data_IF_847413107380
#
_entry.id   IF_847413107380
#
_cell.length_a   1.000
_cell.length_b   1.000
_cell.length_c   1.000
_cell.angle_alpha   90.00
_cell.angle_beta   90.00
_cell.angle_gamma   90.00
#
_symmetry.space_group_name_H-M   'P 1'
#
loop_
_entity.id
_entity.type
_entity.pdbx_description
1 polymer ?
#
# COMPACT_ATOMS: atom_id res chain seq x y z
N UNK A 1 -48.77 -21.83 24.45
CA UNK A 1 -49.05 -21.34 23.22
C UNK A 1 -47.33 -20.63 23.23
N UNK A 2 -47.21 -21.87 22.33
CA UNK A 2 -45.13 -21.29 21.55
C UNK A 2 -44.88 -20.97 20.13
N UNK A 3 -45.08 -19.46 20.17
CA UNK A 3 -45.35 -19.11 18.73
C UNK A 3 -44.02 -19.06 18.28
N UNK A 4 -43.60 -20.05 17.34
CA UNK A 4 -42.59 -20.60 16.30
C UNK A 4 -42.67 -19.01 15.66
N UNK A 5 -41.52 -18.39 15.28
CA UNK A 5 -41.28 -17.47 14.77
C UNK A 5 -40.77 -18.20 13.47
N UNK A 6 -41.17 -18.12 12.11
CA UNK A 6 -41.17 -18.77 10.95
C UNK A 6 -39.33 -17.67 10.06
N UNK A 7 -38.81 -17.87 10.55
CA UNK A 7 -37.53 -17.26 9.52
C UNK A 7 -37.58 -17.77 8.29
N UNK A 8 -38.17 -16.84 7.40
CA UNK A 8 -38.19 -17.03 6.08
C UNK A 8 -37.25 -16.20 5.61
N UNK A 9 -36.19 -16.73 5.23
CA UNK A 9 -35.48 -16.13 4.16
C UNK A 9 -36.08 -15.21 3.56
N UNK A 10 -36.52 -14.33 3.60
CA UNK A 10 -36.79 -12.98 2.56
C UNK A 10 -35.50 -13.21 1.50
N UNK A 11 -35.80 -13.58 0.16
CA UNK A 11 -34.64 -13.08 -0.93
C UNK A 11 -34.91 -11.28 -1.13
N UNK A 12 -34.00 -10.83 -0.75
CA UNK A 12 -33.75 -9.23 -0.49
C UNK A 12 -33.45 -9.20 -2.36
N UNK A 13 -34.47 -8.32 -2.48
CA UNK A 13 -34.57 -7.81 -3.95
C UNK A 13 -33.91 -6.63 -3.69
N UNK A 14 -33.31 -5.93 -3.24
CA UNK A 14 -32.84 -4.48 -2.48
C UNK A 14 -31.90 -4.01 -1.38
N UNK A 15 -31.00 -3.48 -1.65
CA UNK A 15 -30.01 -3.34 -1.10
C UNK A 15 -30.20 -3.12 0.73
N UNK A 16 -29.44 -3.26 1.48
CA UNK A 16 -30.08 -2.64 3.08
C UNK A 16 -29.50 -1.36 2.98
N UNK A 17 -28.84 -0.35 2.53
CA UNK A 17 -28.45 0.85 2.05
C UNK A 17 -28.88 1.07 0.92
N UNK A 18 -29.47 2.58 0.79
CA UNK A 18 -30.31 3.13 -0.29
C UNK A 18 -30.40 4.33 -0.10
N UNK A 19 -30.41 5.06 -1.13
CA UNK A 19 -31.33 6.22 -0.72
C UNK A 19 -32.93 6.48 -1.38
N UNK A 20 -32.87 7.46 0.11
CA UNK A 20 -34.32 7.06 0.31
C UNK A 20 -35.57 7.55 -0.61
N UNK A 21 -35.35 8.45 -1.86
CA UNK A 21 -36.17 8.58 -2.55
C UNK A 21 -36.33 7.58 -4.43
N UNK A 22 -35.43 6.82 -3.66
CA UNK A 22 -35.65 5.37 -5.07
C UNK A 22 -36.49 4.22 -3.84
N UNK A 23 -37.14 3.85 -4.59
CA UNK A 23 -38.10 2.69 -4.47
C UNK A 23 -38.22 1.62 -5.39
N UNK A 24 -38.57 0.40 -5.34
CA UNK A 24 -39.08 -1.02 -6.43
C UNK A 24 -38.09 -1.68 -6.30
N UNK A 25 -37.71 -2.97 -6.60
CA UNK A 25 -36.79 -3.86 -6.50
C UNK A 25 -35.70 -3.21 -7.63
N UNK A 26 -34.73 -4.17 -7.52
CA UNK A 26 -34.01 -4.00 -8.56
C UNK A 26 -33.86 -5.51 -9.77
N UNK A 27 -33.72 -5.01 -11.14
CA UNK A 27 -33.74 -5.88 -11.93
C UNK A 27 -33.17 -6.59 -11.72
N UNK A 28 -32.95 -7.91 -12.78
CA UNK A 28 -31.78 -9.39 -12.42
C UNK A 28 -31.52 -9.70 -13.87
N UNK A 29 -30.67 -9.62 -14.48
CA UNK A 29 -29.79 -10.46 -15.41
C UNK A 29 -28.86 -10.97 -15.23
N UNK A 30 -28.08 -11.48 -16.49
CA UNK A 30 -27.13 -11.61 -16.56
C UNK A 30 -26.21 -10.83 -17.28
N UNK A 31 -24.96 -10.67 -17.13
CA UNK A 31 -24.02 -9.34 -17.74
C UNK A 31 -24.11 -9.76 -19.80
N UNK A 32 -24.05 -10.69 -19.87
CA UNK A 32 -24.11 -11.20 -22.02
C UNK A 32 -25.80 -10.81 -22.17
N UNK A 33 -26.15 -10.40 -21.19
CA UNK A 33 -28.03 -10.21 -21.60
C UNK A 33 -27.69 -8.68 -22.37
N UNK A 34 -26.86 -7.95 -21.13
CA UNK A 34 -27.32 -6.31 -21.67
C UNK A 34 -25.68 -6.12 -22.44
N UNK A 35 -24.90 -6.82 -22.27
CA UNK A 35 -23.25 -6.32 -22.56
C UNK A 35 -22.65 -7.26 -23.52
N UNK A 36 -21.54 -7.14 -24.28
CA UNK A 36 -20.75 -7.61 -24.58
C UNK A 36 -19.24 -7.87 -24.14
N UNK A 37 -18.55 -9.02 -24.32
CA UNK A 37 -17.11 -9.04 -23.85
C UNK A 37 -16.74 -8.74 -24.92
N UNK A 38 -15.66 -8.04 -25.18
CA UNK A 38 -14.49 -7.91 -26.23
C UNK A 38 -13.00 -7.74 -25.79
N UNK A 39 -12.08 -8.14 -26.67
CA UNK A 39 -10.54 -7.38 -26.23
C UNK A 39 -10.24 -6.90 -27.41
N UNK A 40 -8.68 -6.43 -27.11
CA UNK A 40 -7.88 -6.09 -28.07
C UNK A 40 -7.74 -7.50 -29.23
N UNK A 41 -6.88 -7.15 -30.61
CA UNK A 41 -5.93 -7.73 -31.01
C UNK A 41 -4.68 -7.83 -30.99
N UNK A 42 -4.12 -8.92 -30.91
CA UNK A 42 -2.83 -9.53 -29.77
C UNK A 42 -1.47 -9.05 -30.64
N UNK A 43 -0.68 -8.53 -29.53
CA UNK A 43 0.44 -8.03 -29.71
C UNK A 43 1.45 -8.60 -29.76
N UNK A 44 2.48 -9.20 -30.95
CA UNK A 44 3.84 -9.90 -30.19
C UNK A 44 4.83 -8.95 -29.78
N UNK A 45 5.09 -10.02 -28.62
CA UNK A 45 6.60 -9.19 -28.11
C UNK A 45 7.32 -8.13 -28.59
N UNK A 46 8.06 -9.12 -30.24
CA UNK A 46 8.57 -8.29 -30.96
C UNK A 46 8.06 -7.02 -31.61
N UNK A 47 6.83 -6.86 -31.38
CA UNK A 47 6.30 -5.06 -31.76
C UNK A 47 6.27 -4.49 -30.40
N UNK A 48 6.72 -4.88 -29.87
CA UNK A 48 6.66 -3.95 -28.73
C UNK A 48 8.22 -3.11 -28.02
N UNK A 49 8.10 -1.92 -27.83
CA UNK A 49 9.18 -1.54 -27.08
C UNK A 49 9.41 -1.33 -25.54
N UNK A 50 10.36 -0.82 -25.05
CA UNK A 50 10.65 -0.17 -23.98
C UNK A 50 10.06 1.55 -23.99
N UNK A 51 10.73 2.18 -24.99
CA UNK A 51 9.97 3.65 -25.18
C UNK A 51 9.06 3.67 -26.55
N UNK A 52 8.22 4.71 -26.68
CA UNK A 52 7.54 4.93 -27.68
C UNK A 52 6.46 6.31 -27.53
N UNK A 53 5.35 6.07 -28.68
CA UNK A 53 4.25 6.97 -28.81
C UNK A 53 3.17 6.83 -28.29
N UNK A 54 2.98 5.37 -28.27
CA UNK A 54 1.66 4.58 -28.26
C UNK A 54 1.34 3.72 -26.45
N UNK A 55 1.28 3.85 -25.08
CA UNK A 55 1.92 2.79 -24.13
C UNK A 55 0.73 1.54 -24.45
N UNK A 56 1.34 0.66 -23.83
CA UNK A 56 1.16 -0.85 -24.05
C UNK A 56 0.94 -1.39 -23.20
N UNK A 57 -0.32 -1.32 -22.56
CA UNK A 57 -0.90 -2.06 -20.99
C UNK A 57 -0.79 -3.58 -20.99
N UNK A 58 -0.17 -4.38 -19.76
CA UNK A 58 -0.66 -5.49 -19.58
C UNK A 58 -0.98 -5.47 -18.32
N UNK A 59 -1.46 -6.84 -17.92
CA UNK A 59 -2.46 -7.33 -16.95
C UNK A 59 -1.42 -6.23 -15.67
N UNK A 60 0.07 -6.47 -15.24
CA UNK A 60 0.56 -5.53 -14.39
C UNK A 60 0.60 -4.12 -14.40
N UNK A 61 0.52 -3.69 -15.84
CA UNK A 61 0.28 -2.00 -15.52
C UNK A 61 -0.82 -1.66 -16.01
N UNK A 62 -1.65 -2.15 -16.18
CA UNK A 62 -3.06 -1.39 -16.87
C UNK A 62 -3.52 -0.51 -15.49
N UNK A 63 -4.14 0.75 -16.27
CA UNK A 63 -4.66 1.25 -14.65
C UNK A 63 -3.16 2.59 -13.57
N UNK A 64 -2.01 2.18 -14.12
CA UNK A 64 -0.72 2.88 -13.59
C UNK A 64 0.09 2.92 -14.97
N UNK A 65 1.42 2.86 -14.62
CA UNK A 65 2.59 3.43 -15.39
C UNK A 65 3.12 2.35 -16.79
N UNK A 66 3.09 2.29 -17.99
CA UNK A 66 3.14 1.41 -19.32
C UNK A 66 4.55 0.92 -18.51
N UNK A 67 4.80 -0.15 -18.75
CA UNK A 67 6.65 -0.40 -19.42
C UNK A 67 6.69 -1.08 -20.72
N UNK A 68 5.73 -0.53 -21.05
CA UNK A 68 6.10 -0.92 -23.02
C UNK A 68 5.16 -0.26 -23.78
N UNK A 69 5.58 -0.18 -24.93
CA UNK A 69 4.92 0.62 -26.16
C UNK A 69 4.80 0.53 -27.14
N UNK A 70 4.27 0.29 -28.37
CA UNK A 70 3.97 0.13 -29.52
C UNK A 70 3.53 1.38 -30.13
N UNK A 71 4.11 1.47 -31.52
CA UNK A 71 4.34 2.62 -32.70
C UNK A 71 2.87 3.08 -33.26
N UNK A 72 3.12 4.23 -33.81
CA UNK A 72 1.74 5.00 -33.72
C UNK A 72 0.93 4.47 -35.45
N UNK A 73 2.09 4.24 -35.78
CA UNK A 73 1.07 3.07 -37.42
C UNK A 73 0.35 1.91 -36.96
N UNK A 74 0.97 1.06 -35.93
CA UNK A 74 0.82 -0.20 -35.16
C UNK A 74 -0.60 0.19 -34.64
N UNK A 75 -0.64 1.11 -34.03
CA UNK A 75 -1.92 1.26 -33.14
C UNK A 75 -3.24 1.69 -33.91
N UNK A 76 -2.65 2.69 -34.95
CA UNK A 76 -3.91 3.37 -35.78
C UNK A 76 -4.64 2.33 -36.84
N UNK A 77 -3.28 1.53 -37.38
CA UNK A 77 -3.95 0.11 -37.89
C UNK A 77 -4.89 -0.77 -37.38
N UNK A 78 -4.28 -1.01 -36.21
CA UNK A 78 -4.92 -2.31 -35.25
C UNK A 78 -6.67 -1.66 -35.06
N UNK A 79 -6.58 -0.05 -34.43
CA UNK A 79 -7.70 0.30 -33.95
C UNK A 79 -8.45 0.20 -35.08
N UNK A 80 -7.88 0.57 -36.38
CA UNK A 80 -8.95 0.83 -37.52
C UNK A 80 -9.46 -0.33 -38.08
N UNK A 81 -8.86 -1.72 -38.00
CA UNK A 81 -8.80 -2.82 -38.36
C UNK A 81 -10.20 -3.61 -37.57
N UNK A 82 -9.55 -3.86 -35.95
CA UNK A 82 -9.88 -4.69 -34.88
C UNK A 82 -10.92 -3.81 -33.92
N UNK A 83 -11.69 -4.50 -32.84
CA UNK A 83 -12.50 -3.86 -32.11
C UNK A 83 -11.90 -3.23 -31.02
N UNK A 84 -11.63 -2.03 -30.36
CA UNK A 84 -11.19 -0.68 -29.46
C UNK A 84 -12.22 -0.69 -28.78
N UNK A 85 -11.82 -0.49 -27.29
CA UNK A 85 -12.76 0.03 -26.56
C UNK A 85 -13.04 1.78 -26.92
N UNK A 86 -14.59 1.85 -26.34
CA UNK A 86 -14.58 3.60 -26.77
C UNK A 86 -14.27 4.27 -24.57
N UNK A 87 -14.22 5.29 -24.86
CA UNK A 87 -13.85 6.09 -23.50
C UNK A 87 -15.37 5.92 -22.79
N UNK A 88 -14.97 5.53 -21.11
CA UNK A 88 -16.06 5.57 -20.44
C UNK A 88 -16.41 3.47 -20.47
N UNK A 89 -16.11 3.06 -21.39
CA UNK A 89 -15.75 1.27 -21.06
C UNK A 89 -15.22 0.99 -19.87
N UNK A 90 -15.51 0.08 -19.52
CA UNK A 90 -15.24 -0.97 -18.24
C UNK A 90 -14.18 -1.96 -18.85
N UNK A 91 -12.94 -1.80 -18.54
CA UNK A 91 -11.45 -3.09 -18.65
C UNK A 91 -11.45 -3.91 -17.54
N UNK A 92 -11.25 -5.12 -17.85
CA UNK A 92 -11.27 -5.36 -16.42
C UNK A 92 -10.07 -6.70 -17.19
N UNK A 93 -9.28 -7.13 -15.80
CA UNK A 93 -8.14 -8.29 -16.10
C UNK A 93 -8.61 -9.46 -15.87
N UNK A 94 -7.94 -10.30 -16.59
CA UNK A 94 -8.87 -12.01 -16.64
C UNK A 94 -7.78 -12.53 -16.05
N UNK A 95 -6.79 -12.40 -16.01
CA UNK A 95 -5.33 -13.07 -15.40
C UNK A 95 -4.63 -12.63 -14.69
N UNK A 96 -3.68 -13.21 -13.65
CA UNK A 96 -2.47 -12.57 -12.82
C UNK A 96 -3.23 -12.29 -11.70
N UNK A 97 -3.31 -10.42 -12.00
CA UNK A 97 -4.14 -9.68 -10.87
C UNK A 97 -6.02 -9.96 -11.44
N UNK A 98 -6.61 -10.73 -11.06
CA UNK A 98 -7.96 -11.16 -11.78
C UNK A 98 -8.20 -10.19 -10.79
N UNK A 99 -9.37 -9.46 -11.56
CA UNK A 99 -10.84 -9.21 -11.49
C UNK A 99 -10.32 -7.21 -11.30
N UNK A 100 -9.36 -6.52 -10.99
CA UNK A 100 -8.64 -4.88 -11.41
C UNK A 100 -9.45 -4.35 -12.67
N UNK A 101 -10.36 -3.76 -12.15
CA UNK A 101 -10.91 -2.65 -13.33
C UNK A 101 -10.65 -1.41 -13.45
N UNK A 102 -10.74 -1.27 -14.46
CA UNK A 102 -10.54 0.46 -15.27
C UNK A 102 -11.52 0.82 -16.15
N UNK A 103 -12.14 2.00 -15.73
CA UNK A 103 -12.46 2.56 -17.06
C UNK A 103 -11.57 3.15 -18.28
N UNK A 104 -11.99 3.09 -19.33
CA UNK A 104 -11.25 3.63 -20.52
C UNK A 104 -11.31 5.52 -20.66
N UNK A 105 -10.36 5.73 -20.36
CA UNK A 105 -10.12 7.89 -19.88
C UNK A 105 -10.56 7.98 -21.47
N UNK A 106 -10.34 7.39 -22.83
CA UNK A 106 -10.57 7.82 -24.49
C UNK A 106 -8.93 8.58 -24.32
N UNK A 107 -7.52 7.77 -23.89
CA UNK A 107 -6.10 8.37 -24.57
C UNK A 107 -6.03 6.86 -25.36
N UNK A 108 -5.29 7.54 -26.41
CA UNK A 108 -4.63 6.72 -26.79
C UNK A 108 -3.63 5.93 -26.35
N UNK A 109 -3.77 4.42 -26.27
CA UNK A 109 -3.29 3.58 -25.40
C UNK A 109 -3.90 1.99 -26.17
N UNK A 110 -3.09 0.78 -25.88
CA UNK A 110 -3.13 -0.49 -26.51
C UNK A 110 -3.04 -1.54 -24.87
N UNK A 111 -3.91 -2.56 -25.14
CA UNK A 111 -4.08 -3.55 -24.35
C UNK A 111 -3.72 -4.82 -24.63
N UNK A 112 -3.44 -5.45 -23.84
CA UNK A 112 -2.60 -7.05 -23.69
C UNK A 112 -4.20 -7.84 -24.24
N UNK A 113 -3.71 -8.38 -25.36
CA UNK A 113 -5.12 -9.55 -25.72
C UNK A 113 -5.23 -10.52 -24.73
N UNK A 114 -6.70 -11.19 -24.61
CA UNK A 114 -7.33 -12.25 -23.31
C UNK A 114 -7.04 -12.16 -22.19
N UNK A 115 -5.98 -11.32 -21.55
CA UNK A 115 -5.58 -11.11 -20.52
C UNK A 115 -6.41 -9.61 -19.61
N UNK A 116 -6.67 -9.18 -20.29
CA UNK A 116 -7.12 -8.00 -20.17
C UNK A 116 -8.87 -7.61 -21.20
N UNK A 117 -9.90 -7.55 -20.98
CA UNK A 117 -11.06 -7.41 -21.65
C UNK A 117 -11.92 -5.81 -21.17
N UNK A 118 -12.37 -5.64 -22.19
CA UNK A 118 -13.40 -4.63 -21.64
C UNK A 118 -14.97 -5.17 -22.21
N UNK A 119 -15.63 -4.29 -21.54
CA UNK A 119 -17.50 -4.77 -21.95
C UNK A 119 -18.19 -3.45 -22.29
N UNK A 120 -18.72 -4.00 -23.66
CA UNK A 120 -18.96 -3.00 -24.66
C UNK A 120 -20.64 -3.36 -23.81
N UNK A 121 -20.92 -1.82 -23.57
CA UNK A 121 -22.36 -1.82 -23.69
C UNK A 121 -23.63 -1.10 -23.94
N UNK A 122 -24.18 -1.70 -25.26
CA UNK A 122 -24.87 -1.51 -26.32
C UNK A 122 -26.19 -0.89 -25.47
N UNK A 123 -26.56 -1.29 -24.61
CA UNK A 123 -28.40 -1.22 -24.43
C UNK A 123 -28.36 0.50 -23.45
N UNK A 124 -27.04 0.07 -22.52
CA UNK A 124 -27.23 1.71 -21.99
C UNK A 124 -27.90 1.26 -20.72
N UNK A 125 -28.96 0.25 -20.39
CA UNK A 125 -29.49 0.14 -19.33
C UNK A 125 -28.51 0.14 -18.08
N UNK A 126 -27.56 -0.02 -18.54
CA UNK A 126 -26.36 -0.56 -17.10
C UNK A 126 -25.33 0.95 -17.16
N UNK A 127 -25.44 1.94 -16.57
CA UNK A 127 -24.64 2.72 -16.23
C UNK A 127 -22.88 2.06 -16.26
N UNK A 128 -21.79 2.93 -16.71
CA UNK A 128 -20.70 2.50 -16.95
C UNK A 128 -20.05 2.20 -15.64
N UNK A 129 -20.14 3.43 -15.05
CA UNK A 129 -19.91 3.40 -13.52
C UNK A 129 -20.38 2.53 -12.84
N UNK A 130 -21.63 2.52 -12.57
CA UNK A 130 -22.26 1.56 -12.03
C UNK A 130 -21.64 -0.04 -12.13
N UNK A 131 -21.63 -0.26 -13.17
CA UNK A 131 -20.59 -1.54 -13.90
C UNK A 131 -19.15 -1.72 -13.26
N UNK A 132 -18.86 -0.63 -13.30
CA UNK A 132 -17.12 -0.95 -12.63
C UNK A 132 -17.33 -0.36 -11.20
N UNK A 133 -17.96 -0.38 -10.83
CA UNK A 133 -17.68 -0.58 -9.10
C UNK A 133 -18.61 -1.92 -8.91
N UNK A 134 -20.05 -2.13 -9.35
CA UNK A 134 -20.13 -3.61 -9.09
C UNK A 134 -18.86 -5.02 -9.50
N UNK A 135 -18.50 -4.70 -10.95
CA UNK A 135 -17.60 -5.90 -11.50
C UNK A 135 -16.29 -5.69 -10.38
N UNK A 136 -15.68 -4.59 -9.95
CA UNK A 136 -14.38 -4.29 -8.76
C UNK A 136 -15.03 -5.32 -7.93
N UNK A 137 -16.16 -5.25 -7.39
CA UNK A 137 -17.00 -5.83 -5.86
C UNK A 137 -17.08 -7.49 -5.89
N UNK A 138 -17.14 -7.63 -7.24
CA UNK A 138 -17.22 -9.47 -7.52
C UNK A 138 -16.02 -10.59 -6.94
N UNK A 139 -16.47 -11.19 -6.18
CA UNK A 139 -15.38 -12.17 -5.93
C UNK A 139 -14.87 -13.21 -6.27
N UNK A 140 -13.83 -12.84 -7.29
CA UNK A 140 -13.66 -13.69 -8.45
C UNK A 140 -13.31 -15.07 -8.16
N UNK A 141 -12.52 -15.21 -6.83
CA UNK A 141 -12.08 -16.34 -6.60
C UNK A 141 -12.84 -17.50 -6.05
N UNK A 142 -14.21 -16.52 -5.43
CA UNK A 142 -15.20 -18.07 -5.33
C UNK A 142 -15.98 -18.50 -6.45
N UNK A 143 -15.81 -17.75 -7.86
CA UNK A 143 -16.42 -18.20 -8.70
C UNK A 143 -15.54 -19.47 -9.78
N UNK A 144 -14.50 -19.13 -9.45
CA UNK A 144 -13.36 -20.34 -9.64
C UNK A 144 -13.00 -21.43 -8.74
N UNK A 145 -13.04 -22.67 -9.15
CA UNK A 145 -12.91 -23.86 -8.37
C UNK A 145 -11.42 -24.18 -8.55
N UNK A 146 -10.15 -23.41 -9.21
CA UNK A 146 -9.38 -23.92 -10.07
C UNK A 146 -7.92 -23.27 -9.37
N UNK A 147 -6.49 -23.81 -8.83
CA UNK A 147 -5.84 -23.26 -8.11
C UNK A 147 -5.25 -22.55 -8.69
N UNK A 148 -4.81 -21.88 -10.17
CA UNK A 148 -5.08 -20.43 -11.53
C UNK A 148 -6.27 -19.80 -11.44
N UNK A 149 -6.52 -18.78 -10.90
CA UNK A 149 -7.88 -18.12 -11.02
C UNK A 149 -7.44 -17.56 -12.29
N UNK A 150 -8.33 -17.79 -13.55
CA UNK A 150 -8.57 -16.86 -14.70
C UNK A 150 -9.95 -16.82 -14.82
N UNK A 151 -10.44 -15.52 -15.09
CA UNK A 151 -11.70 -14.95 -15.54
C UNK A 151 -12.02 -15.61 -17.45
N UNK A 152 -12.82 -16.29 -17.54
CA UNK A 152 -13.20 -16.93 -18.75
C UNK A 152 -13.87 -15.84 -19.74
N UNK A 153 -14.36 -16.19 -21.00
CA UNK A 153 -15.42 -14.30 -21.28
C UNK A 153 -17.13 -15.15 -21.03
N UNK A 154 -16.87 -16.24 -20.76
CA UNK A 154 -19.01 -17.29 -20.42
C UNK A 154 -18.41 -16.87 -19.01
N UNK A 155 -17.59 -16.83 -18.05
CA UNK A 155 -17.98 -16.36 -16.64
C UNK A 155 -17.99 -15.11 -16.59
N UNK A 156 -17.99 -13.84 -17.41
CA UNK A 156 -18.31 -12.74 -17.62
C UNK A 156 -19.51 -12.80 -17.67
N UNK A 157 -19.90 -13.24 -19.23
CA UNK A 157 -20.99 -12.93 -19.39
C UNK A 157 -22.15 -14.07 -19.04
N UNK A 158 -22.56 -14.93 -17.63
CA UNK A 158 -22.83 -15.74 -17.27
C UNK A 158 -23.19 -14.84 -15.66
N UNK A 159 -22.34 -13.99 -15.75
CA UNK A 159 -22.54 -13.29 -14.31
C UNK A 159 -23.39 -12.83 -13.64
N UNK A 160 -24.19 -13.22 -13.14
CA UNK A 160 -25.39 -12.82 -12.44
C UNK A 160 -25.45 -11.15 -11.75
N UNK A 161 -26.02 -10.04 -12.63
CA UNK A 161 -25.83 -8.94 -12.20
C UNK A 161 -27.44 -8.40 -11.77
N UNK A 162 -27.38 -7.36 -10.38
CA UNK A 162 -28.81 -7.06 -10.13
C UNK A 162 -28.26 -5.33 -9.97
N UNK A 163 -29.57 -4.51 -11.07
CA UNK A 163 -29.25 -3.31 -10.81
C UNK A 163 -30.53 -2.33 -10.97
N UNK A 164 -30.69 -1.19 -10.12
CA UNK A 164 -31.64 -0.43 -10.21
C UNK A 164 -32.15 0.38 -11.31
N UNK A 165 -33.11 1.32 -11.83
CA UNK A 165 -33.42 2.24 -12.19
C UNK A 165 -32.18 2.97 -12.52
N UNK A 166 -31.90 3.39 -14.27
CA UNK A 166 -30.57 4.18 -14.52
C UNK A 166 -30.31 5.64 -13.42
N UNK A 167 -31.34 6.31 -12.98
CA UNK A 167 -31.01 7.74 -12.13
C UNK A 167 -30.21 6.92 -11.16
N UNK A 168 -30.92 6.02 -9.89
CA UNK A 168 -29.94 5.44 -8.72
C UNK A 168 -28.63 4.91 -8.95
N UNK A 169 -28.84 3.96 -10.27
CA UNK A 169 -27.20 3.60 -10.61
C UNK A 169 -26.30 4.60 -11.30
N UNK A 170 -26.67 6.51 -11.46
CA UNK A 170 -25.76 7.25 -11.91
C UNK A 170 -25.36 7.81 -10.21
N UNK A 171 -26.35 7.81 -8.80
CA UNK A 171 -26.00 8.23 -8.21
C UNK A 171 -25.10 7.37 -7.42
N UNK A 172 -25.29 6.11 -7.04
CA UNK A 172 -24.60 5.61 -6.68
C UNK A 172 -22.81 5.58 -7.33
N UNK A 173 -22.82 5.31 -8.45
CA UNK A 173 -21.92 5.54 -9.24
C UNK A 173 -20.69 7.15 -8.58
N UNK A 174 -21.46 7.91 -8.92
CA UNK A 174 -21.40 9.47 -8.30
C UNK A 174 -20.60 9.41 -7.10
N UNK A 175 -21.71 8.96 -5.67
CA UNK A 175 -21.07 8.46 -4.37
C UNK A 175 -19.64 7.69 -4.76
N UNK A 176 -19.50 6.74 -4.89
CA UNK A 176 -18.27 6.29 -5.09
C UNK A 176 -17.10 6.25 -5.83
N UNK A 177 -17.31 6.88 -6.61
CA UNK A 177 -16.42 7.79 -7.44
C UNK A 177 -15.75 8.81 -7.01
N UNK A 178 -16.83 9.67 -6.10
CA UNK A 178 -16.27 10.64 -5.35
C UNK A 178 -15.14 10.04 -4.32
N UNK A 179 -15.65 9.19 -3.85
CA UNK A 179 -14.75 8.29 -2.69
C UNK A 179 -13.16 8.14 -3.24
N UNK A 180 -13.20 7.33 -4.50
CA UNK A 180 -11.73 6.76 -4.94
C UNK A 180 -11.09 8.08 -5.37
N UNK A 181 -11.68 9.11 -6.06
CA UNK A 181 -10.97 10.71 -6.40
C UNK A 181 -10.62 10.70 -5.00
N UNK A 182 -11.12 10.72 -3.46
CA UNK A 182 -11.09 11.64 -2.52
C UNK A 182 -9.86 10.75 -1.83
N UNK A 183 -9.74 9.05 -2.37
CA UNK A 183 -8.81 8.32 -1.55
C UNK A 183 -7.14 8.25 -2.12
N UNK A 184 -7.47 8.25 -3.88
CA UNK A 184 -6.51 8.67 -4.89
C UNK A 184 -5.28 9.65 -4.14
N UNK A 185 -6.24 11.19 -4.00
CA UNK A 185 -5.74 12.67 -3.47
C UNK A 185 -5.16 12.03 -2.24
N UNK A 186 -5.83 11.29 -1.11
CA UNK A 186 -5.39 11.06 0.00
C UNK A 186 -3.96 10.54 0.12
N UNK A 187 -3.73 9.05 -0.90
CA UNK A 187 -2.53 8.87 -1.40
C UNK A 187 -1.49 9.63 -1.49
N UNK A 188 -1.73 10.59 -2.78
CA UNK A 188 -0.95 11.70 -3.11
C UNK A 188 -0.41 12.77 -1.86
N UNK A 189 -0.95 13.03 -1.03
CA UNK A 189 -0.57 13.96 -0.19
C UNK A 189 0.31 13.28 0.75
N UNK A 190 0.05 11.83 1.17
CA UNK A 190 0.75 10.82 1.85
C UNK A 190 1.92 11.15 1.12
N UNK A 191 2.25 10.50 -0.14
CA UNK A 191 3.60 10.60 -0.72
C UNK A 191 4.03 11.67 -0.66
N UNK A 192 3.57 12.66 -0.57
CA UNK A 192 3.55 14.23 -1.15
C UNK A 192 4.94 15.08 0.51
N UNK A 193 4.12 14.23 0.98
CA UNK A 193 4.79 14.64 2.74
C UNK A 193 5.95 13.82 3.13
N UNK A 194 5.74 12.96 2.26
CA UNK A 194 7.16 11.79 2.80
C UNK A 194 8.18 12.06 1.86
N UNK A 195 7.84 13.18 0.83
CA UNK A 195 8.81 13.20 -0.34
C UNK A 195 9.59 14.99 0.37
N UNK A 196 8.84 15.49 1.00
CA UNK A 196 8.92 16.91 1.83
C UNK A 196 9.90 16.72 3.00
N UNK A 197 9.26 15.51 3.36
CA UNK A 197 10.30 15.29 4.77
C UNK A 197 11.39 14.61 4.48
N UNK A 198 12.09 14.09 3.25
CA UNK A 198 13.28 13.71 2.67
C UNK A 198 13.71 15.00 2.64
N UNK A 199 13.32 15.91 1.36
CA UNK A 199 14.20 17.13 1.30
C UNK A 199 13.87 17.75 2.52
N UNK A 200 13.65 18.14 3.46
CA UNK A 200 13.34 18.57 4.60
C UNK A 200 15.31 18.83 5.16
N UNK A 201 14.88 16.83 5.17
CA UNK A 201 16.21 16.68 6.22
C UNK A 201 17.60 16.63 5.47
N UNK A 202 17.95 16.73 4.43
CA UNK A 202 18.84 16.89 2.89
C UNK A 202 19.20 18.28 3.22
N UNK A 203 18.07 18.97 2.84
CA UNK A 203 18.92 20.34 3.00
C UNK A 203 18.92 21.39 3.98
N UNK A 204 18.57 20.56 4.94
CA UNK A 204 18.95 21.27 6.72
C UNK A 204 20.42 20.97 6.65
N UNK A 205 20.59 19.22 6.36
CA UNK A 205 21.56 18.94 6.34
C UNK A 205 23.09 19.51 5.84
N UNK A 206 22.18 19.97 4.63
CA UNK A 206 23.30 20.85 3.70
C UNK A 206 23.70 22.01 3.83
N UNK A 207 22.75 22.69 4.70
CA UNK A 207 22.85 23.88 5.40
C UNK A 207 23.89 23.90 6.65
N UNK A 208 23.77 22.84 7.33
CA UNK A 208 24.22 23.69 8.78
C UNK A 208 25.61 22.94 9.10
N UNK A 209 26.11 24.05 9.65
CA UNK A 209 27.33 23.67 9.91
C UNK A 209 27.59 21.90 11.36
N UNK A 210 28.88 21.48 10.63
CA UNK A 210 28.93 20.30 11.38
C UNK A 210 29.97 20.01 11.79
N UNK A 211 30.51 19.12 12.75
CA UNK A 211 31.45 18.68 14.18
C UNK A 211 31.55 17.22 13.76
N UNK A 212 32.43 16.78 13.32
CA UNK A 212 33.05 15.37 13.41
C UNK A 212 32.95 14.29 14.48
N UNK A 213 32.16 13.38 14.94
CA UNK A 213 32.13 12.92 15.47
C UNK A 213 31.75 11.32 15.45
N UNK A 214 32.47 10.41 16.19
CA UNK A 214 32.33 9.02 15.95
C UNK A 214 31.01 8.51 16.48
N UNK A 215 30.61 7.20 15.86
CA UNK A 215 29.21 6.42 16.59
C UNK A 215 29.49 6.03 18.19
N UNK A 216 30.50 5.68 18.40
CA UNK A 216 30.81 5.52 19.95
C UNK A 216 30.97 6.77 20.47
N UNK A 217 30.62 7.42 20.28
CA UNK A 217 30.70 8.89 21.08
C UNK A 217 29.74 9.30 21.63
N UNK A 218 28.22 8.32 21.08
CA UNK A 218 27.09 9.12 20.86
C UNK A 218 26.23 8.52 22.33
N UNK A 219 26.65 7.51 22.90
CA UNK A 219 26.53 6.73 24.13
C UNK A 219 26.78 5.71 24.08
N UNK A 220 26.29 4.95 25.05
CA UNK A 220 26.83 3.56 25.85
C UNK A 220 26.22 2.18 25.08
N UNK A 221 26.89 1.84 24.09
CA UNK A 221 26.33 0.58 23.43
C UNK A 221 25.26 -0.45 24.32
N UNK A 222 24.61 -1.22 24.34
CA UNK A 222 24.18 -2.87 24.51
C UNK A 222 23.42 -3.69 23.58
N UNK A 223 23.31 -4.67 23.98
CA UNK A 223 23.19 -5.66 23.38
C UNK A 223 21.45 -6.44 24.22
N UNK A 224 20.81 -6.72 23.05
CA UNK A 224 19.62 -7.61 23.65
C UNK A 224 19.98 -8.95 23.85
N UNK A 225 18.19 -9.35 24.64
CA UNK A 225 18.19 -10.81 24.58
C UNK A 225 17.90 -11.46 23.39
N UNK A 226 18.08 -12.52 23.31
CA UNK A 226 16.77 -13.76 22.48
C UNK A 226 15.78 -13.66 22.22
N UNK A 227 14.87 -12.84 21.66
CA UNK A 227 13.62 -13.29 21.33
C UNK A 227 13.24 -13.23 19.91
N UNK A 228 12.54 -14.71 19.78
CA UNK A 228 12.25 -14.92 18.50
C UNK A 228 10.79 -15.20 18.12
N UNK A 229 9.89 -14.73 16.96
CA UNK A 229 8.70 -14.56 16.61
C UNK A 229 8.19 -15.53 17.81
N UNK A 230 8.38 -16.69 17.56
CA UNK A 230 7.53 -18.11 18.76
C UNK A 230 7.54 -17.42 19.97
N UNK A 231 7.70 -16.81 20.11
CA UNK A 231 7.81 -15.92 21.95
C UNK A 231 6.80 -15.10 21.82
N UNK A 232 6.41 -14.30 20.80
CA UNK A 232 5.29 -13.53 20.81
C UNK A 232 4.02 -14.09 21.65
N UNK A 233 3.20 -13.29 22.13
CA UNK A 233 2.07 -13.52 22.40
C UNK A 233 0.60 -12.45 22.29
N UNK A 234 -0.37 -13.32 22.25
CA UNK A 234 -1.88 -12.00 22.56
C UNK A 234 -1.64 -11.22 23.73
N UNK A 235 -1.18 -11.38 24.45
CA UNK A 235 -0.88 -10.88 25.90
C UNK A 235 0.30 -10.68 26.90
N UNK A 236 1.02 -10.30 27.61
CA UNK A 236 2.01 -10.40 28.65
C UNK A 236 2.47 -8.97 28.59
N UNK A 237 4.04 -8.54 28.45
CA UNK A 237 5.02 -7.49 28.57
C UNK A 237 4.93 -6.94 27.18
N UNK A 238 5.04 -5.47 27.20
CA UNK A 238 5.38 -4.71 25.95
C UNK A 238 6.87 -5.68 25.09
N UNK A 239 6.71 -6.05 24.16
CA UNK A 239 8.40 -6.17 23.41
C UNK A 239 8.15 -5.78 21.92
N UNK A 240 9.36 -5.81 21.86
CA UNK A 240 9.93 -5.35 20.10
C UNK A 240 11.05 -6.49 19.76
N UNK A 241 10.32 -7.17 18.55
CA UNK A 241 11.70 -8.02 18.11
C UNK A 241 12.12 -7.04 16.85
N UNK A 242 13.78 -7.61 16.26
CA UNK A 242 14.20 -7.15 15.08
C UNK A 242 13.68 -6.72 13.81
N UNK A 243 12.61 -7.60 13.75
CA UNK A 243 11.78 -7.42 12.36
C UNK A 243 10.79 -6.33 11.97
N UNK A 244 10.53 -6.07 13.74
CA UNK A 244 9.29 -5.00 13.16
C UNK A 244 9.94 -3.43 13.43
N UNK A 245 11.60 -3.36 14.08
CA UNK A 245 12.11 -2.10 13.05
C UNK A 245 11.67 -2.17 11.86
N UNK A 246 11.72 -2.92 10.96
CA UNK A 246 11.48 -2.54 9.19
C UNK A 246 10.57 -2.42 9.00
N UNK A 247 9.15 -3.46 9.12
CA UNK A 247 7.91 -3.63 8.98
C UNK A 247 6.67 -2.91 9.93
N UNK A 248 7.02 -2.63 10.97
CA UNK A 248 6.19 -1.98 11.77
C UNK A 248 6.42 -0.86 12.29
N UNK A 249 7.52 -0.03 12.50
CA UNK A 249 7.95 1.25 12.89
C UNK A 249 8.47 1.40 12.27
N UNK A 250 8.78 3.00 12.25
CA UNK A 250 9.28 3.84 11.36
C UNK A 250 10.69 4.67 12.76
N UNK A 251 11.12 5.77 12.29
CA UNK A 251 11.91 6.32 12.84
C UNK A 251 12.05 6.68 14.25
N UNK A 252 10.51 6.92 15.02
CA UNK A 252 10.41 7.36 16.35
C UNK A 252 9.11 5.66 16.68
N UNK A 253 9.37 4.72 17.72
CA UNK A 253 8.27 4.06 18.22
C UNK A 253 7.46 4.51 19.96
N UNK A 254 6.08 4.98 19.62
CA UNK A 254 5.81 5.78 20.37
C UNK A 254 4.80 4.71 21.09
N UNK A 255 4.25 3.51 20.63
CA UNK A 255 3.45 2.43 20.96
C UNK A 255 3.75 1.27 20.48
N UNK A 256 3.55 0.37 21.56
CA UNK A 256 4.47 -0.85 21.30
C UNK A 256 2.95 -2.49 20.52
N UNK A 257 3.12 -2.60 20.25
CA UNK A 257 2.45 -3.40 19.17
C UNK A 257 2.20 -5.07 19.78
N UNK A 258 3.17 -4.95 20.18
CA UNK A 258 3.95 -6.68 20.37
C UNK A 258 3.98 -6.98 21.74
N UNK A 259 3.73 -8.12 22.15
CA UNK A 259 3.73 -8.62 23.40
C UNK A 259 4.43 -9.95 23.24
N UNK A 260 5.00 -10.35 24.91
CA UNK A 260 5.74 -11.54 25.32
C UNK A 260 5.68 -12.01 26.76
N UNK A 261 5.48 -13.12 26.40
CA UNK A 261 5.51 -13.86 28.79
C UNK A 261 7.13 -14.47 28.76
N UNK A 262 7.79 -13.95 28.07
CA UNK A 262 9.59 -14.13 28.21
C UNK A 262 9.95 -13.22 28.82
N UNK A 263 10.26 -13.02 29.96
CA UNK A 263 10.94 -12.05 30.65
C UNK A 263 12.16 -12.29 31.21
N UNK A 264 12.51 -13.65 31.59
CA UNK A 264 13.80 -13.64 31.92
C UNK A 264 14.92 -13.23 31.43
N UNK A 265 15.53 -12.66 32.31
CA UNK A 265 17.18 -12.40 31.44
C UNK A 265 17.26 -11.57 30.22
N UNK A 266 15.72 -10.64 30.02
CA UNK A 266 15.44 -9.55 28.93
C UNK A 266 15.85 -8.16 29.78
N UNK A 267 16.65 -7.34 28.11
CA UNK A 267 17.22 -5.49 28.67
C UNK A 267 15.83 -5.58 27.99
N UNK A 268 15.64 -4.17 28.93
CA UNK A 268 14.37 -2.95 28.61
C UNK A 268 14.78 -1.98 28.66
N UNK A 269 13.81 -1.37 27.25
CA UNK A 269 14.44 -0.21 26.82
C UNK A 269 14.38 1.22 27.90
N UNK A 270 14.91 1.72 27.48
CA UNK A 270 14.98 3.45 28.15
C UNK A 270 14.74 4.20 27.15
N UNK A 271 13.59 5.56 27.36
CA UNK A 271 13.06 6.33 26.85
C UNK A 271 14.01 7.23 26.04
N UNK A 272 14.22 7.31 24.43
CA UNK A 272 15.73 7.75 24.12
C UNK A 272 16.86 6.66 23.34
N UNK A 273 16.26 5.45 23.89
CA UNK A 273 17.22 4.62 22.88
C UNK A 273 17.49 4.61 21.14
N UNK A 274 18.18 4.02 20.81
CA UNK A 274 18.32 4.51 19.28
C UNK A 274 18.81 2.63 19.28
N UNK A 275 17.74 2.02 18.17
CA UNK A 275 17.34 0.81 18.07
C UNK A 275 18.27 0.21 16.99
N UNK A 276 19.25 -0.44 16.11
CA UNK A 276 19.33 -1.08 14.85
C UNK A 276 19.24 -2.42 14.98
N UNK A 277 18.72 -3.02 13.68
CA UNK A 277 18.53 -4.40 13.60
C UNK A 277 20.11 -4.71 12.83
N UNK A 278 20.33 -5.80 13.36
CA UNK A 278 21.26 -6.39 12.70
C UNK A 278 21.93 -7.49 11.90
N UNK A 279 20.36 -7.94 11.62
CA UNK A 279 20.53 -9.11 10.22
C UNK A 279 18.99 -8.29 9.22
N UNK A 280 19.69 -8.59 8.11
CA UNK A 280 18.31 -9.03 6.86
C UNK A 280 19.03 -9.65 5.42
N UNK A 281 18.18 -9.65 4.98
CA UNK A 281 18.06 -10.65 3.68
C UNK A 281 17.43 -10.20 2.63
N UNK A 282 17.89 -8.60 2.67
CA UNK A 282 17.68 -7.54 1.18
C UNK A 282 18.66 -7.05 0.93
N UNK A 283 18.97 -6.01 1.29
CA UNK A 283 20.53 -5.61 1.01
C UNK A 283 20.88 -4.48 1.99
N UNK A 284 22.31 -3.96 2.12
CA UNK A 284 22.82 -3.45 3.09
C UNK A 284 22.41 -2.09 3.59
N UNK A 285 21.62 -1.78 2.44
CA UNK A 285 21.11 -0.11 2.60
C UNK A 285 20.08 -0.34 3.39
N UNK A 286 19.07 -1.31 2.84
CA UNK A 286 17.38 -1.64 4.03
C UNK A 286 18.09 -1.98 5.16
N UNK A 287 19.12 -2.59 5.81
CA UNK A 287 19.83 -2.92 7.21
C UNK A 287 20.30 -1.68 7.54
N UNK A 288 20.12 -0.32 7.20
CA UNK A 288 20.52 0.69 8.23
C UNK A 288 18.62 1.13 7.80
N UNK A 289 18.56 0.82 9.45
CA UNK A 289 16.84 1.47 9.63
C UNK A 289 17.01 1.60 11.01
N UNK A 290 17.35 2.66 11.90
CA UNK A 290 17.80 2.47 13.37
C UNK A 290 16.30 3.18 13.53
N UNK A 291 15.86 2.94 14.77
CA UNK A 291 14.25 3.81 15.59
C UNK A 291 15.07 4.30 16.70
N UNK A 292 14.55 5.20 17.03
CA UNK A 292 14.17 6.00 19.07
C UNK A 292 13.08 5.28 19.04
N UNK A 293 13.02 4.51 20.43
CA UNK A 293 12.26 4.31 21.20
C UNK A 293 11.93 5.80 22.50
N UNK A 294 10.35 5.51 22.48
CA UNK A 294 10.45 6.77 23.67
C UNK A 294 9.13 6.07 24.53
N UNK A 295 8.85 5.10 25.25
CA UNK A 295 8.84 4.30 25.80
C UNK A 295 9.75 3.26 26.81
N UNK A 296 9.53 3.86 27.72
CA UNK A 296 10.74 2.58 28.76
C UNK A 296 9.68 1.66 29.53
N UNK A 297 10.43 0.19 29.93
CA UNK A 297 10.29 -1.16 30.03
C UNK A 297 10.03 -1.55 29.18
N UNK A 298 10.01 -1.94 28.13
CA UNK A 298 9.74 -2.70 26.50
C UNK A 298 11.18 -3.69 26.27
N UNK A 299 10.68 -4.83 26.44
CA UNK A 299 11.59 -5.81 25.97
C UNK A 299 11.75 -5.43 24.86
N UNK A 300 13.39 -5.88 24.81
CA UNK A 300 14.05 -5.59 23.57
C UNK A 300 14.78 -7.03 23.43
N UNK A 301 14.29 -7.56 21.92
CA UNK A 301 15.07 -8.66 21.65
C UNK A 301 15.08 -9.28 19.87
N UNK A 302 16.01 -10.48 19.78
CA UNK A 302 16.24 -10.77 18.57
C UNK A 302 17.81 -10.24 17.87
N UNK A 303 17.33 -10.42 16.88
CA UNK A 303 19.02 -10.31 16.16
C UNK A 303 18.71 -8.25 16.07
N UNK A 304 19.19 -7.31 17.38
CA UNK A 304 19.47 -6.21 16.95
C UNK A 304 20.37 -5.72 18.09
N UNK A 305 20.76 -4.32 18.32
CA UNK A 305 21.51 -3.88 19.31
C UNK A 305 20.96 -2.41 19.38
N UNK A 306 21.46 -1.88 20.74
CA UNK A 306 20.41 -0.86 21.10
C UNK A 306 21.83 0.72 21.68
N UNK A 307 22.01 1.86 21.47
CA UNK A 307 22.45 3.03 21.72
C UNK A 307 22.08 3.58 22.96
N UNK A 308 22.46 3.92 24.23
CA UNK A 308 21.71 4.40 25.11
C UNK A 308 22.43 6.00 24.94
N UNK A 309 21.69 6.84 24.03
CA UNK A 309 22.28 8.38 23.34
C UNK A 309 22.60 8.91 24.83
N UNK A 310 23.70 9.62 24.98
CA UNK A 310 23.82 10.82 26.18
C UNK A 310 22.99 12.32 25.45
N UNK A 311 23.02 12.61 26.54
CA UNK A 311 22.48 13.69 26.91
C UNK A 311 23.11 15.25 25.66
N UNK A 312 24.30 15.03 25.42
CA UNK A 312 24.54 15.50 24.48
C UNK A 312 24.41 15.69 22.91
N UNK A 313 23.23 14.18 22.41
CA UNK A 313 23.05 14.41 21.28
C UNK A 313 21.21 14.17 21.28
N UNK A 314 20.29 14.53 20.46
CA UNK A 314 19.01 14.48 20.25
C UNK A 314 18.63 12.95 19.22
N UNK A 315 18.31 11.83 20.37
CA UNK A 315 18.04 10.35 19.81
C UNK A 315 17.52 10.26 18.42
N UNK A 316 15.87 11.33 18.62
CA UNK A 316 15.21 11.49 17.45
C UNK A 316 15.76 12.43 16.27
N UNK A 317 16.50 12.93 16.43
CA UNK A 317 17.55 13.54 15.25
C UNK A 317 18.09 12.64 14.96
N UNK A 318 18.82 11.75 15.76
CA UNK A 318 20.19 10.64 15.31
C UNK A 318 19.03 9.25 14.44
N UNK A 319 17.86 9.13 14.83
CA UNK A 319 17.40 8.41 14.09
C UNK A 319 17.12 8.59 12.71
N UNK A 320 16.02 10.53 12.53
CA UNK A 320 16.32 11.17 10.87
C UNK A 320 17.86 10.37 10.42
N UNK A 321 18.57 11.08 10.93
CA UNK A 321 19.97 11.44 10.41
C UNK A 321 20.51 10.25 9.68
N UNK A 322 20.35 9.22 10.45
CA UNK A 322 20.79 7.93 10.02
C UNK A 322 20.00 7.09 8.65
N UNK A 323 18.69 7.16 9.34
CA UNK A 323 17.76 7.08 7.95
C UNK A 323 18.36 7.39 6.88
N UNK A 324 18.18 8.47 6.62
CA UNK A 324 18.43 9.72 5.19
C UNK A 324 19.99 10.13 5.22
N UNK A 325 20.69 10.15 6.08
CA UNK A 325 21.94 10.85 6.08
C UNK A 325 23.10 9.46 5.29
N UNK A 326 22.61 9.37 7.10
CA UNK A 326 24.95 8.81 6.98
C UNK A 326 23.68 6.85 6.35
N UNK A 327 22.58 6.41 6.06
CA UNK A 327 22.48 5.19 5.53
C UNK A 327 23.44 4.69 4.60
N UNK A 328 23.70 5.29 3.26
CA UNK A 328 24.78 4.73 2.66
C UNK A 328 26.35 4.84 2.93
N UNK A 329 26.75 5.67 3.71
CA UNK A 329 28.06 5.46 4.61
C UNK A 329 28.09 4.41 5.43
N UNK A 330 26.95 4.13 6.51
CA UNK A 330 27.19 2.95 7.42
C UNK A 330 26.94 1.60 6.40
N UNK A 331 26.06 1.66 5.15
CA UNK A 331 25.87 0.51 4.71
C UNK A 331 27.06 -0.17 3.98
N UNK A 332 28.06 0.23 3.94
CA UNK A 332 29.64 0.06 3.90
C UNK A 332 30.16 -1.03 4.70
N UNK A 333 29.76 -0.85 5.72
CA UNK A 333 30.36 -1.67 6.80
C UNK A 333 29.85 -3.03 7.10
N UNK A 334 28.63 -3.17 6.48
CA UNK A 334 27.58 -4.58 6.82
C UNK A 334 28.50 -5.69 5.60
N UNK A 335 28.40 -6.77 6.15
CA UNK A 335 28.87 -8.13 5.88
C UNK A 335 28.14 -9.14 5.72
N UNK A 336 28.11 -10.29 4.50
CA UNK A 336 27.52 -11.16 4.31
C UNK A 336 27.17 -10.99 2.94
N UNK A 337 26.43 -12.17 2.38
CA UNK A 337 25.59 -12.21 0.67
C UNK A 337 24.11 -12.65 0.89
N UNK A 338 23.93 -13.42 1.97
CA UNK A 338 22.82 -13.98 1.90
C UNK A 338 22.25 -13.56 3.02
N UNK A 339 22.62 -13.42 4.24
CA UNK A 339 22.38 -12.75 5.13
C UNK A 339 23.29 -11.74 5.22
N UNK A 340 22.99 -10.51 5.48
CA UNK A 340 23.43 -9.33 5.64
C UNK A 340 23.86 -8.70 6.91
N UNK A 341 24.76 -8.83 7.59
CA UNK A 341 25.04 -8.56 8.88
C UNK A 341 25.63 -7.18 9.36
N UNK A 342 25.11 -6.40 10.35
CA UNK A 342 26.04 -5.23 10.75
C UNK A 342 25.94 -5.28 12.27
N UNK A 343 27.18 -5.16 12.99
CA UNK A 343 27.19 -5.43 14.66
C UNK A 343 27.56 -3.52 14.69
N UNK A 344 27.21 -3.99 16.35
CA UNK A 344 28.09 -2.02 16.82
C UNK A 344 29.15 -2.05 16.59
N UNK A 345 30.40 -2.85 16.87
CA UNK A 345 31.76 -2.64 16.61
C UNK A 345 31.99 -2.67 15.01
N UNK A 346 31.61 -3.10 14.15
CA UNK A 346 31.34 -2.62 12.64
C UNK A 346 31.70 -1.38 12.62
N UNK A 347 30.77 -0.29 13.42
CA UNK A 347 30.26 0.86 12.90
C UNK A 347 30.95 1.71 14.09
N UNK A 348 31.32 1.46 15.29
CA UNK A 348 31.64 2.02 16.40
C UNK A 348 32.86 3.75 16.07
N UNK A 349 33.61 3.30 14.86
CA UNK A 349 34.68 3.90 14.83
C UNK A 349 34.26 4.80 13.73
N UNK A 350 32.44 4.52 12.98
CA UNK A 350 32.43 5.33 11.93
C UNK A 350 32.37 6.88 12.13
N UNK A 351 32.89 7.51 11.39
CA UNK A 351 32.70 9.52 11.47
C UNK A 351 31.89 9.39 10.82
N UNK A 352 30.88 10.30 11.71
CA UNK A 352 29.72 11.06 11.52
C UNK A 352 29.63 12.69 11.43
N UNK A 353 28.98 13.70 10.75
CA UNK A 353 29.47 14.71 10.88
C UNK A 353 27.65 15.31 10.91
N UNK A 354 27.78 15.90 12.34
CA UNK A 354 26.38 16.27 13.03
C UNK A 354 26.29 17.67 13.44
N UNK A 355 25.34 18.30 13.08
CA UNK A 355 25.18 20.07 13.65
C UNK A 355 24.84 19.86 15.80
N UNK A 356 25.31 21.00 15.76
CA UNK A 356 25.22 21.35 17.13
C UNK A 356 23.68 20.51 17.65
N UNK A 357 23.42 20.54 18.92
CA UNK A 357 22.21 20.06 19.18
C UNK A 357 21.26 21.06 19.48
N UNK A 358 21.75 22.02 19.47
CA UNK A 358 20.28 23.08 19.29
C UNK A 358 19.51 22.94 17.32
N UNK A 359 20.40 22.77 16.74
CA UNK A 359 19.86 22.61 15.64
C UNK A 359 19.38 21.46 15.42
N UNK A 360 19.67 20.28 15.91
CA UNK A 360 19.34 18.93 15.83
C UNK A 360 17.93 18.95 16.93
N UNK A 361 18.07 19.47 17.91
CA UNK A 361 16.56 20.00 18.74
C UNK A 361 15.36 20.58 18.26
N UNK A 362 15.76 21.69 17.00
CA UNK A 362 14.51 22.50 16.03
C UNK A 362 14.48 21.66 14.82
N UNK A 363 15.18 21.04 14.33
CA UNK A 363 14.83 19.81 12.94
C UNK A 363 13.79 18.75 13.65
N UNK A 364 14.54 17.77 14.79
CA UNK A 364 13.50 17.05 15.21
C UNK A 364 12.00 17.17 16.18
N UNK A 365 12.09 18.19 16.38
CA UNK A 365 10.71 18.86 16.14
C UNK A 365 9.76 18.84 15.26
N UNK A 366 10.58 19.68 14.26
CA UNK A 366 9.89 19.61 12.69
C UNK A 366 9.61 18.40 12.55
N UNK A 367 10.56 17.32 12.31
CA UNK A 367 10.16 15.89 11.97
C UNK A 367 9.09 15.32 12.47
N UNK A 368 9.18 15.54 13.36
CA UNK A 368 7.87 14.54 14.66
C UNK A 368 6.27 15.17 13.91
N UNK A 369 6.66 16.85 13.74
CA UNK A 369 5.49 17.14 13.58
C UNK A 369 5.17 16.63 12.15
N UNK A 370 5.70 16.37 11.16
CA UNK A 370 5.66 16.07 10.19
C UNK A 370 5.15 14.48 9.98
N UNK A 371 6.01 13.67 10.89
CA UNK A 371 5.61 12.38 11.12
C UNK A 371 3.75 12.45 11.27
N UNK A 372 3.63 12.98 12.54
CA UNK A 372 2.46 13.11 13.07
C UNK A 372 1.25 13.69 11.97
N UNK A 373 1.46 14.71 11.09
CA UNK A 373 1.12 14.73 10.36
C UNK A 373 0.64 13.43 9.25
N UNK A 374 2.07 12.94 8.40
CA UNK A 374 1.73 11.38 8.06
C UNK A 374 0.84 10.68 8.57
N UNK A 375 0.96 10.38 9.68
CA UNK A 375 0.28 8.73 10.60
C UNK A 375 -1.23 9.92 10.70
N UNK A 376 -2.06 10.98 10.41
CA UNK A 376 -3.37 11.46 10.37
C UNK A 376 -3.90 11.21 8.91
N UNK A 377 -2.85 11.85 8.00
CA UNK A 377 -3.66 11.40 6.56
C UNK A 377 -4.07 9.78 6.84
N UNK A 378 -2.68 9.20 6.79
CA UNK A 378 -2.69 7.29 7.18
C UNK A 378 -3.96 6.69 7.33
N UNK A 379 -4.28 7.65 8.72
CA UNK A 379 -5.70 7.44 9.54
C UNK A 379 -6.69 7.74 8.51
N UNK A 380 -6.78 8.67 8.14
CA UNK A 380 -7.76 9.15 7.31
C UNK A 380 -8.16 8.24 5.87
N UNK A 381 -7.00 7.90 5.48
CA UNK A 381 -7.26 7.14 4.22
C UNK A 381 -7.67 5.43 4.60
N UNK A 382 -7.23 5.18 5.79
CA UNK A 382 -8.03 3.97 6.20
C UNK A 382 -9.30 3.69 6.33
N UNK A 383 -9.54 4.84 6.76
CA UNK A 383 -11.09 5.48 7.52
C UNK A 383 -11.98 5.48 5.83
N UNK A 384 -11.60 6.53 4.83
CA UNK A 384 -11.69 6.79 4.01
C UNK A 384 -12.36 5.37 2.93
N UNK A 385 -11.24 4.59 2.87
CA UNK A 385 -10.86 2.83 2.18
C UNK A 385 -12.22 1.94 3.00
N UNK A 386 -12.20 1.95 4.65
CA UNK A 386 -13.17 1.28 5.57
C UNK A 386 -14.38 1.69 4.86
N UNK A 387 -14.79 3.16 4.71
CA UNK A 387 -16.27 3.58 4.15
C UNK A 387 -16.42 3.27 3.06
N UNK A 388 -15.82 3.03 1.77
CA UNK A 388 -16.13 2.68 0.54
C UNK A 388 -15.63 1.01 0.45
N UNK A 389 -15.38 0.52 1.29
CA UNK A 389 -15.52 -1.29 1.73
C UNK A 389 -17.00 -1.21 2.12
N UNK A 390 -17.77 -0.86 3.01
CA UNK A 390 -19.05 -0.58 3.75
C UNK A 390 -19.89 -0.45 2.52
N UNK A 391 -19.76 1.16 2.30
CA UNK A 391 -20.63 1.19 1.33
C UNK A 391 -21.21 0.17 -0.21
N UNK A 392 -20.35 -0.59 -0.43
CA UNK A 392 -20.38 -1.58 -1.59
C UNK A 392 -20.85 -2.83 -1.07
N UNK A 393 -20.63 -2.99 0.14
CA UNK A 393 -21.30 -4.90 0.63
C UNK A 393 -22.56 -4.15 1.18
N UNK A 394 -23.22 -2.79 1.58
CA UNK A 394 -24.66 -2.12 1.46
C UNK A 394 -25.10 -2.10 0.51
N UNK A 395 -24.78 -1.36 -0.73
CA UNK A 395 -25.12 -0.72 -1.59
C UNK A 395 -25.48 -1.43 -2.54
N UNK A 396 -24.83 -2.59 -2.63
CA UNK A 396 -25.17 -3.93 -3.79
C UNK A 396 -25.80 -4.90 -3.23
N UNK A 397 -26.13 -5.59 -3.90
CA UNK A 397 -27.16 -7.17 -3.90
C UNK A 397 -26.55 -8.18 -3.81
#
# INVERSE_FOLDING_TARGET
>A
MTTTVNNEHKNIKVPNLRFPEFQGEWEKCKLGDECNVFMCKRILASQTNTEGSVPFYKIGTIGGTPDAYISKELFDDYKAKYNYPHKGEVMITCAGTVGKCVIYDGKDAYYQDSNIVWIDNPSQHINNGFLYHLLANVNWRKLNSTTIIRIYNDDLRNLKLSYPQIEEQKKISRLLSLLDERIATQNKIIEDLKKLKSAIIEEHYRQTEKNEVCVADLGNHFNVGNLAKDDLSETGKPCIIYGELFTTYGEIISQIESHTNKTGGMILSKKGDLLFPSSTTVDAVSLIAPSVINVDNVILGGDMFGIHISHNYNAQYLSYYFNHIAKKQLAKFAKGSTIIHLHYTDIEKAKLLLPSLEEQNRMAKCLVALDKKVSVEQNLLSSLTCQKSYLLQQMFI
#
